data_IF_247314804995
#
_entry.id   IF_247314804995
#
_cell.length_a   1.000
_cell.length_b   1.000
_cell.length_c   1.000
_cell.angle_alpha   90.00
_cell.angle_beta   90.00
_cell.angle_gamma   90.00
#
_symmetry.space_group_name_H-M   'P 1'
#
loop_
_entity.id
_entity.type
_entity.pdbx_description
1 polymer ?
#
# COMPACT_ATOMS: atom_id res chain seq x y z
N UNK A 1 14.80 0.89 13.60
CA UNK A 1 14.51 -0.58 13.50
C UNK A 1 14.63 -0.90 12.19
N UNK A 2 15.03 -1.88 11.64
CA UNK A 2 15.16 -2.67 10.44
C UNK A 2 14.15 -2.25 9.33
N UNK A 3 13.58 -1.86 8.25
CA UNK A 3 12.68 -1.77 7.28
C UNK A 3 12.21 -3.30 7.28
N UNK A 4 10.60 -3.78 6.97
CA UNK A 4 10.55 -5.30 7.59
C UNK A 4 9.37 -5.73 5.70
N UNK A 5 9.57 -4.32 5.40
CA UNK A 5 8.17 -4.24 4.18
C UNK A 5 9.55 -5.04 2.91
N UNK A 6 8.87 -5.72 2.16
CA UNK A 6 9.55 -5.65 0.65
C UNK A 6 9.65 -4.19 0.09
N UNK A 7 11.17 -4.29 -0.23
CA UNK A 7 11.46 -2.77 -1.11
C UNK A 7 10.58 -2.68 -2.30
N UNK A 8 10.00 -0.77 -2.35
CA UNK A 8 9.77 -0.46 -3.39
C UNK A 8 11.15 -0.84 -5.00
N UNK A 9 10.09 -0.15 -6.12
CA UNK A 9 8.96 -0.61 -6.50
C UNK A 9 7.79 -1.68 -6.23
N UNK A 10 6.38 -1.58 -5.77
CA UNK A 10 5.57 -2.50 -6.27
C UNK A 10 4.69 -2.22 -7.00
N UNK A 11 4.17 -3.12 -7.86
CA UNK A 11 3.50 -2.87 -9.33
C UNK A 11 2.21 -3.59 -9.50
N UNK A 12 1.00 -3.46 -9.45
CA UNK A 12 -0.13 -3.94 -9.71
C UNK A 12 -0.38 -4.47 -10.99
N UNK A 13 -0.44 -5.79 -11.03
CA UNK A 13 -0.59 -6.43 -12.57
C UNK A 13 -2.03 -6.46 -12.41
N UNK A 14 -2.74 -6.44 -13.64
CA UNK A 14 -3.97 -6.33 -13.80
C UNK A 14 -4.46 -7.14 -15.08
N UNK A 15 -5.40 -8.35 -14.67
CA UNK A 15 -5.41 -8.62 -16.07
C UNK A 15 -4.71 -10.66 -15.51
N UNK A 16 -4.78 -10.70 -14.92
CA UNK A 16 -4.45 -12.41 -14.34
C UNK A 16 -5.58 -12.86 -15.10
N UNK A 17 -5.67 -13.67 -16.29
CA UNK A 17 -6.35 -15.18 -17.22
C UNK A 17 -7.02 -15.94 -16.04
N UNK A 18 -6.56 -15.51 -15.08
CA UNK A 18 -7.51 -16.79 -13.68
C UNK A 18 -8.93 -16.18 -13.60
N UNK A 19 -9.47 -17.45 -13.52
CA UNK A 19 -10.76 -17.11 -12.70
C UNK A 19 -11.08 -16.30 -11.32
N UNK A 20 -9.92 -16.17 -11.10
CA UNK A 20 -9.66 -15.06 -9.44
C UNK A 20 -8.28 -14.64 -9.41
N UNK A 21 -7.39 -13.62 -9.36
CA UNK A 21 -8.16 -13.00 -8.58
C UNK A 21 -8.25 -11.11 -9.27
N UNK A 22 -8.62 -10.21 -8.92
CA UNK A 22 -9.32 -9.04 -9.42
C UNK A 22 -7.54 -7.95 -9.78
N UNK A 23 -6.58 -8.44 -9.01
CA UNK A 23 -5.29 -7.74 -9.21
C UNK A 23 -4.05 -8.21 -8.59
N UNK A 24 -2.86 -8.58 -8.47
CA UNK A 24 -1.49 -9.16 -8.09
C UNK A 24 -0.92 -7.97 -8.04
N UNK A 25 -0.63 -7.42 -7.00
CA UNK A 25 0.66 -7.08 -6.28
C UNK A 25 2.23 -7.91 -6.02
N UNK A 26 3.49 -7.28 -6.99
CA UNK A 26 4.66 -7.55 -7.15
C UNK A 26 5.60 -6.55 -6.90
N UNK A 27 6.74 -7.49 -6.17
CA UNK A 27 8.11 -6.73 -6.16
C UNK A 27 8.79 -7.60 -7.16
N UNK A 28 9.21 -7.19 -7.94
CA UNK A 28 10.03 -8.27 -9.36
C UNK A 28 9.44 -9.04 -9.69
N UNK A 29 10.26 -10.69 -9.21
CA UNK A 29 9.14 -11.78 -9.42
C UNK A 29 8.72 -12.05 -8.40
N UNK A 30 8.48 -11.75 -7.58
CA UNK A 30 8.06 -12.11 -5.88
C UNK A 30 6.43 -11.68 -5.91
N UNK A 31 5.48 -12.69 -5.43
CA UNK A 31 3.98 -12.05 -5.04
C UNK A 31 4.23 -11.22 -3.60
N UNK A 32 3.39 -10.23 -3.65
CA UNK A 32 3.60 -9.61 -2.30
C UNK A 32 1.30 -10.04 -1.73
N UNK A 33 1.22 -9.39 -2.65
CA UNK A 33 -0.62 -9.25 -2.32
C UNK A 33 -1.35 -10.02 -3.25
N UNK A 34 -2.32 -10.36 -3.18
CA UNK A 34 -3.51 -10.43 -3.98
C UNK A 34 -5.49 -9.95 -4.21
N UNK A 35 -5.33 -9.19 -4.63
CA UNK A 35 -6.76 -8.25 -4.75
C UNK A 35 -8.16 -9.20 -5.41
N UNK A 36 -8.90 -9.83 -4.46
CA UNK A 36 -10.09 -10.46 -4.71
C UNK A 36 -11.24 -9.91 -5.39
N UNK A 37 -12.00 -10.22 -6.81
CA UNK A 37 -12.70 -9.73 -7.24
C UNK A 37 -13.75 -9.86 -6.73
N UNK A 38 -14.43 -11.03 -6.46
CA UNK A 38 -15.58 -12.44 -6.17
C UNK A 38 -16.69 -11.09 -5.07
N UNK A 39 -16.00 -10.59 -4.21
CA UNK A 39 -16.41 -9.92 -2.93
C UNK A 39 -17.16 -8.37 -3.47
N UNK A 40 -16.13 -7.61 -4.34
CA UNK A 40 -15.89 -5.90 -4.45
C UNK A 40 -15.92 -5.83 -5.74
N UNK A 41 -16.30 -6.18 -6.78
CA UNK A 41 -16.09 -6.27 -8.44
C UNK A 41 -14.64 -6.43 -8.77
N UNK A 42 -14.71 -6.27 -9.76
CA UNK A 42 -13.03 -6.08 -10.75
C UNK A 42 -12.52 -4.39 -10.73
N UNK A 43 -13.25 -3.44 -10.73
CA UNK A 43 -12.86 -1.96 -10.82
C UNK A 43 -12.47 -1.70 -9.58
N UNK A 44 -13.04 -2.26 -8.37
CA UNK A 44 -12.82 -2.00 -6.91
C UNK A 44 -11.37 -2.84 -6.78
N UNK A 45 -11.45 -4.25 -7.02
CA UNK A 45 -10.52 -4.68 -7.01
C UNK A 45 -9.35 -3.94 -7.66
N UNK A 46 -8.86 -3.94 -8.91
CA UNK A 46 -8.10 -2.99 -9.45
C UNK A 46 -7.87 -2.05 -9.38
N UNK A 47 -8.65 -1.07 -8.18
CA UNK A 47 -8.13 -0.03 -7.60
C UNK A 47 -7.48 0.18 -6.46
N UNK A 48 -7.91 -1.19 -5.67
CA UNK A 48 -7.24 -1.85 -4.35
C UNK A 48 -6.08 -1.98 -4.59
N UNK A 49 -5.63 -2.79 -5.66
CA UNK A 49 -4.30 -3.08 -5.99
C UNK A 49 -3.25 -1.84 -6.64
N UNK A 50 -4.13 -0.92 -7.09
CA UNK A 50 -2.91 -0.08 -7.58
C UNK A 50 -2.91 0.74 -6.21
N UNK A 51 -3.70 0.91 -5.11
CA UNK A 51 -3.51 1.33 -3.75
C UNK A 51 -2.34 0.66 -2.92
N UNK A 52 -2.54 -0.41 -3.24
CA UNK A 52 -1.79 -0.80 -2.52
C UNK A 52 -0.20 -1.35 -2.91
N UNK A 53 -0.31 -1.41 -4.11
CA UNK A 53 1.14 -1.30 -4.90
C UNK A 53 2.11 0.12 -4.55
N UNK A 54 1.05 1.09 -4.39
CA UNK A 54 1.84 2.42 -4.16
C UNK A 54 1.94 3.01 -2.81
N UNK A 55 1.66 1.81 -1.34
CA UNK A 55 1.72 1.42 0.03
C UNK A 55 3.06 1.91 0.37
N UNK A 56 4.40 1.83 -0.02
CA UNK A 56 5.47 2.04 0.25
C UNK A 56 6.05 3.64 -0.44
N UNK A 57 5.75 3.98 -1.41
CA UNK A 57 6.17 5.22 -1.93
C UNK A 57 4.72 6.40 -0.73
N UNK A 58 3.72 5.54 -0.52
CA UNK A 58 2.86 6.62 -0.04
C UNK A 58 3.00 6.58 1.43
N UNK A 59 4.08 5.63 2.00
CA UNK A 59 4.63 5.55 3.29
C UNK A 59 5.74 6.55 3.87
N UNK A 60 6.72 6.89 2.88
CA UNK A 60 7.59 7.68 2.33
C UNK A 60 7.63 8.90 2.26
N UNK A 61 6.31 9.18 1.47
CA UNK A 61 5.60 10.28 1.42
C UNK A 61 5.47 11.17 2.69
N UNK A 62 4.63 10.03 3.44
CA UNK A 62 3.97 10.68 4.21
C UNK A 62 5.25 10.75 5.98
N UNK A 63 6.10 10.29 5.42
CA UNK A 63 7.07 10.54 6.46
C UNK A 63 7.99 11.52 6.21
N UNK A 64 8.03 11.70 5.42
CA UNK A 64 8.45 13.10 5.14
C UNK A 64 8.19 15.05 4.71
N UNK A 65 6.72 14.50 4.90
CA UNK A 65 5.65 15.34 5.50
C UNK A 65 5.27 15.84 6.79
N UNK A 66 5.35 15.05 7.65
CA UNK A 66 5.01 14.71 9.05
C UNK A 66 6.88 15.49 9.46
N UNK A 67 7.92 14.78 8.64
CA UNK A 67 9.00 15.50 9.42
C UNK A 67 9.38 16.98 8.80
N UNK A 68 9.13 17.24 7.74
CA UNK A 68 9.87 18.70 7.37
C UNK A 68 8.70 19.63 7.47
N UNK A 69 7.23 19.27 7.85
CA UNK A 69 6.20 20.31 8.05
C UNK A 69 5.44 20.70 9.02
N UNK A 70 4.57 21.17 9.25
CA UNK A 70 3.51 21.93 10.28
C UNK A 70 2.49 21.12 9.86
N UNK A 71 2.10 20.26 10.75
CA UNK A 71 0.37 19.78 10.05
C UNK A 71 -0.17 20.86 11.21
N UNK A 72 -1.87 19.89 11.50
CA UNK A 72 -2.65 20.31 12.03
C UNK A 72 -2.72 19.43 13.37
N UNK A 73 -3.03 19.81 14.25
CA UNK A 73 -2.93 18.91 14.92
C UNK A 73 -4.20 17.58 14.90
N UNK A 74 -4.89 17.35 14.46
CA UNK A 74 -5.37 16.29 13.79
C UNK A 74 -4.97 15.95 12.57
N UNK A 75 -4.33 16.45 11.51
CA UNK A 75 -2.84 15.29 10.86
C UNK A 75 -2.01 15.08 11.17
N UNK A 76 -1.53 15.57 12.26
CA UNK A 76 -0.49 14.89 12.83
C UNK A 76 -0.45 13.82 13.45
N UNK A 77 -1.48 13.93 14.43
CA UNK A 77 -2.48 12.81 14.66
C UNK A 77 -2.62 11.55 14.07
N UNK A 78 -3.21 11.98 13.16
CA UNK A 78 -3.76 10.73 11.79
C UNK A 78 -2.26 10.28 11.54
N UNK A 79 -1.44 11.07 10.61
CA UNK A 79 -0.39 10.65 10.25
C UNK A 79 0.45 9.68 10.45
N UNK A 80 0.97 9.92 12.11
CA UNK A 80 1.96 9.41 12.84
C UNK A 80 1.31 8.11 13.33
N UNK A 81 0.05 7.77 13.66
CA UNK A 81 -0.87 7.05 13.87
C UNK A 81 -0.84 5.67 12.66
N UNK A 82 -1.03 6.07 11.41
CA UNK A 82 -0.64 5.60 9.64
C UNK A 82 0.67 4.81 9.84
N UNK A 83 1.65 5.84 10.09
CA UNK A 83 2.76 5.77 10.19
C UNK A 83 3.45 4.42 11.19
N UNK A 84 2.81 4.61 12.43
CA UNK A 84 3.15 3.87 13.25
C UNK A 84 2.58 2.10 12.90
N UNK A 85 1.20 1.98 12.60
CA UNK A 85 0.54 1.18 11.73
C UNK A 85 1.15 -0.08 10.69
N UNK A 86 1.85 1.24 9.90
CA UNK A 86 2.50 0.11 8.43
C UNK A 86 4.05 0.33 9.34
N UNK A 87 4.63 0.73 9.90
CA UNK A 87 6.18 -0.02 10.46
C UNK A 87 5.18 -1.21 11.86
N UNK A 88 4.28 -1.75 12.17
CA UNK A 88 4.03 -2.92 13.18
C UNK A 88 4.37 -2.14 14.71
N UNK A 89 4.57 -1.21 14.92
CA UNK A 89 5.14 -0.20 16.30
C UNK A 89 3.36 0.11 17.01
N UNK A 90 2.79 -0.92 16.37
CA UNK A 90 0.79 -0.52 17.00
C UNK A 90 1.10 -1.26 18.72
#
# INVERSE_FOLDING_TARGET
MEFKHSPAPWVAVINTDLDLPGGLIKSGDKSIAHTLQKAIGAEQARANANLIAAAPELLEALQEIVGNHYLSDKAQSMATKAIAKALGQQ
#
